data_IF_817186553554
#
_entry.id   IF_817186553554
#
_cell.length_a   1.000
_cell.length_b   1.000
_cell.length_c   1.000
_cell.angle_alpha   90.00
_cell.angle_beta   90.00
_cell.angle_gamma   90.00
#
_symmetry.space_group_name_H-M   'P 1'
#
loop_
_entity.id
_entity.type
_entity.pdbx_description
1 polymer ?
#
# COMPACT_ATOMS: atom_id res chain seq x y z
N UNK A 1 35.28 -69.09 0.23
CA UNK A 1 35.76 -67.54 0.31
C UNK A 1 34.56 -66.60 -0.57
N UNK A 2 33.54 -66.41 -0.75
CA UNK A 2 32.10 -66.18 -1.93
C UNK A 2 33.03 -65.30 -2.69
N UNK A 3 32.64 -65.56 -3.90
CA UNK A 3 32.07 -64.51 -4.88
C UNK A 3 30.92 -64.62 -5.38
N UNK A 4 30.02 -63.26 -6.15
CA UNK A 4 28.80 -62.81 -5.52
C UNK A 4 27.66 -63.33 -6.26
N UNK A 5 26.95 -62.99 -5.61
CA UNK A 5 25.13 -63.44 -6.10
C UNK A 5 24.51 -62.53 -7.31
N UNK A 6 23.56 -63.50 -7.73
CA UNK A 6 22.95 -63.18 -8.59
C UNK A 6 22.25 -61.91 -9.03
N UNK A 7 21.24 -61.38 -10.18
CA UNK A 7 21.05 -60.37 -10.53
C UNK A 7 19.03 -60.57 -10.00
N UNK A 8 18.51 -59.20 -10.38
CA UNK A 8 17.62 -58.72 -10.01
C UNK A 8 15.83 -59.58 -10.53
N UNK A 9 14.66 -59.52 -9.85
CA UNK A 9 13.74 -60.25 -10.19
C UNK A 9 12.68 -59.47 -9.45
N UNK A 10 12.14 -58.28 -10.48
CA UNK A 10 10.48 -57.50 -10.37
C UNK A 10 9.57 -58.15 -9.35
N UNK A 11 8.69 -57.53 -8.68
CA UNK A 11 7.60 -58.03 -7.94
C UNK A 11 6.64 -56.87 -8.05
N UNK A 12 5.94 -56.32 -8.83
CA UNK A 12 4.55 -55.26 -8.82
C UNK A 12 3.74 -55.97 -8.01
N UNK A 13 3.61 -56.14 -6.50
CA UNK A 13 2.17 -56.13 -6.19
C UNK A 13 1.33 -54.31 -5.87
N UNK A 14 0.14 -54.30 -6.43
CA UNK A 14 -0.59 -53.43 -6.12
C UNK A 14 -1.37 -53.41 -4.59
N UNK A 15 -0.68 -52.67 -3.98
CA UNK A 15 -1.71 -52.10 -2.81
C UNK A 15 -2.32 -51.17 -2.88
N UNK A 16 -3.86 -51.56 -2.75
CA UNK A 16 -4.68 -50.04 -3.00
C UNK A 16 -4.73 -49.49 -1.32
N UNK A 17 -4.06 -48.44 -1.84
CA UNK A 17 -4.35 -47.73 -0.50
C UNK A 17 -5.62 -47.09 -0.07
N UNK A 18 -6.21 -47.69 1.12
CA UNK A 18 -7.10 -46.79 1.97
C UNK A 18 -7.15 -45.39 1.99
N UNK A 19 -8.21 -45.38 1.52
CA UNK A 19 -8.63 -43.49 1.58
C UNK A 19 -8.68 -43.21 3.22
N UNK A 20 -8.41 -42.38 3.58
CA UNK A 20 -8.20 -42.23 5.25
C UNK A 20 -9.55 -41.59 5.27
N UNK A 21 -10.27 -41.70 6.25
CA UNK A 21 -11.87 -40.88 6.94
C UNK A 21 -11.63 -40.06 6.58
N UNK A 22 -12.31 -38.88 6.45
CA UNK A 22 -12.26 -37.12 6.17
C UNK A 22 -12.78 -37.17 7.87
N UNK A 23 -11.77 -36.10 8.08
CA UNK A 23 -12.42 -35.86 10.06
C UNK A 23 -13.62 -35.26 10.16
N UNK A 24 -14.50 -35.33 10.85
CA UNK A 24 -15.85 -34.95 11.07
C UNK A 24 -15.73 -33.75 11.92
N UNK A 25 -15.73 -32.59 11.05
CA UNK A 25 -15.73 -31.06 11.89
C UNK A 25 -16.34 -31.26 13.27
N UNK A 26 -15.92 -31.22 14.64
CA UNK A 26 -16.85 -30.83 15.53
C UNK A 26 -17.19 -29.28 15.51
N UNK A 27 -18.72 -29.16 15.79
CA UNK A 27 -19.35 -27.52 15.55
C UNK A 27 -19.41 -27.15 16.72
N UNK A 28 -18.11 -26.62 17.25
CA UNK A 28 -17.46 -25.94 18.47
C UNK A 28 -16.74 -24.60 18.13
N UNK A 29 -17.49 -23.21 18.54
CA UNK A 29 -17.66 -21.55 18.06
C UNK A 29 -15.99 -21.61 18.70
N UNK A 30 -14.83 -22.12 19.03
CA UNK A 30 -13.58 -22.11 19.23
C UNK A 30 -12.62 -22.29 18.28
N UNK A 31 -13.32 -22.33 16.82
CA UNK A 31 -12.31 -22.38 15.89
C UNK A 31 -12.44 -20.56 15.57
N UNK A 32 -12.03 -19.46 16.32
CA UNK A 32 -11.42 -18.03 15.96
C UNK A 32 -10.38 -18.06 16.18
N UNK A 33 -9.58 -18.69 14.45
CA UNK A 33 -8.38 -17.79 14.46
C UNK A 33 -7.30 -17.74 15.05
N UNK A 34 -6.80 -18.90 15.41
CA UNK A 34 -5.31 -18.88 15.65
C UNK A 34 -4.74 -19.00 13.85
N UNK A 35 -4.71 -18.21 13.54
CA UNK A 35 -3.78 -18.07 12.45
C UNK A 35 -3.00 -17.84 12.84
N UNK A 36 -1.09 -19.00 12.36
CA UNK A 36 -0.04 -19.07 12.47
C UNK A 36 0.98 -18.49 11.40
N UNK A 37 0.05 -17.43 10.93
CA UNK A 37 0.34 -16.69 9.46
C UNK A 37 1.67 -16.02 9.99
N UNK A 38 2.78 -16.24 9.45
CA UNK A 38 3.99 -14.79 9.44
C UNK A 38 3.38 -13.63 9.50
N UNK A 39 3.94 -12.92 10.92
CA UNK A 39 3.68 -11.56 10.28
C UNK A 39 4.29 -10.90 8.95
N UNK A 40 3.55 -9.70 8.86
CA UNK A 40 3.71 -9.17 7.29
C UNK A 40 3.36 -8.62 6.80
N UNK A 41 4.15 -7.57 6.24
CA UNK A 41 4.21 -5.67 6.09
C UNK A 41 3.03 -5.31 5.28
N UNK A 42 2.28 -4.96 5.75
CA UNK A 42 0.83 -4.46 4.41
C UNK A 42 0.75 -2.70 4.58
N UNK A 43 0.56 -1.89 3.32
CA UNK A 43 0.36 -0.73 2.83
C UNK A 43 -0.08 -0.81 2.11
N UNK A 44 -1.29 0.74 1.97
CA UNK A 44 -2.18 0.91 1.47
C UNK A 44 -2.34 0.29 -0.04
N UNK A 45 -3.37 -0.60 -0.70
CA UNK A 45 -3.38 -1.01 -1.70
C UNK A 45 -4.05 0.01 -2.91
N UNK A 46 -4.56 1.23 -2.72
CA UNK A 46 -5.08 2.23 -3.36
C UNK A 46 -4.19 3.49 -3.84
N UNK A 47 -3.55 4.24 -4.02
CA UNK A 47 -2.79 5.52 -4.31
C UNK A 47 -3.70 6.76 -3.15
N UNK A 48 -2.92 7.53 -2.49
CA UNK A 48 -3.08 8.35 -1.79
C UNK A 48 -3.05 9.45 -2.79
N UNK A 49 -3.88 10.50 -2.43
CA UNK A 49 -4.41 11.23 -3.57
C UNK A 49 -4.31 13.32 -2.21
N UNK A 50 -3.15 13.80 -2.78
CA UNK A 50 -3.29 14.98 -2.12
C UNK A 50 -3.10 16.21 -3.20
N UNK A 51 -3.40 17.08 -2.59
CA UNK A 51 -2.69 18.93 -3.17
C UNK A 51 -1.55 19.51 -2.71
N UNK A 52 -0.89 20.11 -3.66
CA UNK A 52 0.43 21.08 -2.95
C UNK A 52 0.34 21.68 -1.68
N UNK A 53 0.85 21.56 -0.68
CA UNK A 53 0.89 21.66 0.70
C UNK A 53 0.04 20.83 1.55
N UNK A 54 -0.43 20.09 1.05
CA UNK A 54 -1.00 19.09 2.12
C UNK A 54 -0.33 18.45 3.14
N UNK A 55 -0.95 17.87 4.28
CA UNK A 55 -0.24 16.94 4.82
C UNK A 55 -1.03 15.88 4.39
N UNK A 56 0.61 14.56 4.41
CA UNK A 56 -0.28 13.71 4.23
C UNK A 56 0.14 12.29 4.78
N UNK A 57 -0.60 11.01 4.87
CA UNK A 57 -0.17 10.01 5.61
C UNK A 57 -0.03 8.96 4.57
N UNK A 58 0.96 7.84 4.53
CA UNK A 58 1.25 7.21 4.05
C UNK A 58 1.03 6.09 4.90
N UNK A 59 0.07 4.93 4.53
CA UNK A 59 -0.54 3.98 5.59
C UNK A 59 0.45 2.53 4.89
N UNK A 60 1.29 2.25 6.45
CA UNK A 60 1.77 1.04 6.65
C UNK A 60 1.82 0.40 7.87
N UNK A 61 1.58 -0.85 7.81
CA UNK A 61 1.61 -1.54 9.42
C UNK A 61 1.75 -2.85 9.42
N UNK A 62 2.00 -3.89 9.90
CA UNK A 62 2.34 -5.22 10.13
C UNK A 62 0.83 -5.76 10.55
N UNK A 63 0.54 -6.92 9.92
CA UNK A 63 -0.31 -8.41 10.13
C UNK A 63 0.02 -9.37 10.32
N UNK A 64 -0.29 -10.12 11.24
CA UNK A 64 -0.97 -9.66 12.79
C UNK A 64 -0.31 -8.87 13.14
N UNK A 65 -1.18 -7.59 14.16
CA UNK A 65 -0.12 -6.67 15.02
C UNK A 65 0.53 -7.65 15.82
N UNK A 66 2.18 -6.94 15.72
CA UNK A 66 3.33 -7.21 16.37
C UNK A 66 4.39 -5.74 17.17
N UNK A 67 4.98 -6.07 17.62
CA UNK A 67 5.32 -4.83 18.57
C UNK A 67 6.62 -4.61 17.55
N UNK A 68 6.84 -3.10 17.25
CA UNK A 68 8.08 -3.17 16.27
C UNK A 68 8.72 -2.18 16.78
N UNK A 69 8.62 -1.29 17.86
CA UNK A 69 9.42 -0.57 18.61
C UNK A 69 10.24 -0.53 18.62
N UNK A 70 11.44 -1.37 18.68
CA UNK A 70 12.57 -1.78 18.82
C UNK A 70 13.28 -2.22 17.24
N UNK A 71 12.14 -2.45 16.32
CA UNK A 71 13.19 -2.74 15.23
C UNK A 71 13.14 -1.39 14.64
N UNK A 72 14.19 -1.25 13.41
CA UNK A 72 14.59 -0.79 12.50
C UNK A 72 13.38 -0.40 11.10
N UNK A 73 13.05 0.31 11.34
CA UNK A 73 11.69 0.83 10.47
C UNK A 73 12.38 2.24 9.18
N UNK A 74 12.37 1.74 7.51
CA UNK A 74 12.98 2.51 6.59
C UNK A 74 11.95 2.78 6.17
N UNK A 75 11.52 4.60 5.68
CA UNK A 75 11.16 4.62 4.38
C UNK A 75 12.05 5.27 3.48
N UNK A 76 11.94 4.89 2.00
CA UNK A 76 12.86 4.56 1.21
C UNK A 76 11.93 4.96 -0.48
N UNK A 77 12.52 5.67 -1.34
CA UNK A 77 11.84 5.83 -2.52
C UNK A 77 12.48 5.14 -3.60
N UNK A 78 11.89 3.54 -3.94
CA UNK A 78 12.55 2.17 -4.78
C UNK A 78 12.57 3.14 -6.31
N UNK A 79 12.70 4.61 -6.48
CA UNK A 79 12.78 5.02 -7.86
C UNK A 79 13.94 5.69 -7.96
N UNK A 80 14.07 6.32 -6.73
CA UNK A 80 15.80 7.19 -6.56
C UNK A 80 16.68 6.45 -6.20
N UNK A 81 17.31 6.27 -7.95
CA UNK A 81 19.10 5.64 -7.75
C UNK A 81 20.02 6.27 -6.74
N UNK A 82 20.89 6.01 -6.28
CA UNK A 82 22.15 6.31 -5.44
C UNK A 82 22.51 7.47 -6.64
N UNK A 83 23.33 8.07 -6.05
CA UNK A 83 24.41 9.05 -6.77
C UNK A 83 25.43 8.18 -7.62
N UNK A 84 26.07 7.54 -8.84
CA UNK A 84 26.92 7.37 -9.18
C UNK A 84 28.04 7.81 -8.78
N UNK A 85 28.46 9.24 -8.62
CA UNK A 85 29.85 9.45 -8.06
C UNK A 85 29.79 9.58 -6.56
N UNK A 86 28.66 9.63 -5.87
CA UNK A 86 28.86 8.96 -4.23
C UNK A 86 30.03 7.54 -4.20
N UNK A 87 31.21 8.05 -4.09
CA UNK A 87 31.89 6.64 -3.69
C UNK A 87 31.40 5.77 -2.54
N UNK A 88 30.89 6.50 -1.44
CA UNK A 88 30.26 5.08 -0.61
C UNK A 88 29.10 4.59 -0.93
N UNK A 89 28.38 5.19 -1.75
CA UNK A 89 26.68 4.86 -2.54
C UNK A 89 25.59 4.15 -1.28
N UNK A 90 26.11 5.94 -0.22
CA UNK A 90 24.53 5.75 0.56
C UNK A 90 23.46 5.90 0.43
N UNK A 91 22.49 4.66 1.01
CA UNK A 91 21.34 4.89 0.47
C UNK A 91 20.31 6.27 1.69
N UNK A 92 19.94 6.57 1.06
CA UNK A 92 19.19 7.78 1.30
C UNK A 92 18.12 7.76 1.85
N UNK A 93 16.97 7.88 2.90
CA UNK A 93 15.45 7.50 3.07
C UNK A 93 14.90 8.56 3.24
N UNK A 94 13.82 8.70 3.28
CA UNK A 94 12.73 9.61 3.05
C UNK A 94 12.49 9.79 4.78
N UNK A 95 12.34 8.23 5.20
CA UNK A 95 12.54 8.53 7.21
C UNK A 95 13.88 7.19 6.83
N UNK A 96 13.76 7.51 8.28
CA UNK A 96 14.68 6.33 9.41
C UNK A 96 14.67 6.47 10.48
N UNK A 97 14.05 5.57 10.91
CA UNK A 97 13.41 5.25 12.92
C UNK A 97 14.25 3.89 13.01
N UNK A 98 15.54 4.43 13.87
CA UNK A 98 16.61 2.96 14.46
C UNK A 98 17.08 3.72 15.83
N UNK A 99 17.67 2.16 16.54
CA UNK A 99 17.95 2.73 18.22
C UNK A 99 16.87 3.89 18.86
N UNK A 100 15.31 3.47 18.48
CA UNK A 100 14.62 3.62 19.31
C UNK A 100 14.07 5.38 19.16
N UNK A 101 14.67 5.96 17.94
CA UNK A 101 14.68 7.60 17.85
C UNK A 101 14.76 7.32 15.85
N UNK A 102 14.59 8.56 15.45
CA UNK A 102 15.23 8.76 14.29
C UNK A 102 16.10 9.50 13.81
N UNK A 103 16.78 9.02 13.07
CA UNK A 103 17.96 8.77 11.98
C UNK A 103 17.82 10.19 11.20
N UNK A 104 18.30 11.22 11.58
CA UNK A 104 18.65 12.42 10.22
C UNK A 104 19.33 12.55 9.43
N UNK A 105 20.61 11.87 10.12
CA UNK A 105 22.05 11.75 9.22
C UNK A 105 22.13 11.40 7.92
N UNK A 106 20.95 10.21 7.59
CA UNK A 106 21.04 9.29 6.63
C UNK A 106 19.41 9.70 5.88
N UNK A 107 18.74 11.16 5.99
CA UNK A 107 17.58 11.39 5.68
C UNK A 107 17.83 12.16 4.29
N UNK A 108 17.37 11.73 2.89
CA UNK A 108 16.80 13.11 1.93
C UNK A 108 16.85 13.95 2.48
N UNK A 109 17.74 15.36 2.11
CA UNK A 109 17.86 16.64 2.47
C UNK A 109 16.10 17.44 2.09
N UNK A 110 15.57 17.07 1.24
CA UNK A 110 14.30 16.99 0.94
C UNK A 110 13.18 16.31 1.75
N UNK A 111 13.50 15.99 2.58
CA UNK A 111 12.21 15.50 3.62
C UNK A 111 12.68 15.32 5.24
N UNK A 112 13.84 16.25 5.47
CA UNK A 112 14.94 16.28 6.71
C UNK A 112 13.39 17.82 7.40
N UNK A 113 12.39 16.98 8.68
CA UNK A 113 11.53 18.16 9.57
C UNK A 113 10.22 18.23 8.62
N UNK A 114 10.63 17.21 7.46
CA UNK A 114 8.85 17.19 6.42
C UNK A 114 8.35 15.64 7.06
N UNK A 115 8.78 14.75 7.78
CA UNK A 115 8.23 13.16 7.88
C UNK A 115 8.20 12.77 9.82
N UNK A 116 7.03 12.18 9.65
CA UNK A 116 7.73 12.07 11.23
C UNK A 116 6.61 10.17 10.96
N UNK A 117 7.46 9.28 12.05
CA UNK A 117 6.48 8.37 12.31
C UNK A 117 5.47 8.38 13.23
N UNK A 118 4.41 7.43 13.46
CA UNK A 118 3.48 7.50 14.66
C UNK A 118 4.19 6.42 15.63
N UNK A 119 5.47 7.05 16.61
CA UNK A 119 5.69 6.02 17.29
C UNK A 119 5.31 5.87 18.32
N UNK A 120 3.93 6.02 19.25
CA UNK A 120 3.51 5.63 19.57
C UNK A 120 2.22 4.13 19.15
N UNK A 121 2.01 4.14 18.50
CA UNK A 121 1.23 3.18 17.19
C UNK A 121 2.29 1.77 16.89
N UNK A 122 3.96 2.33 17.00
CA UNK A 122 5.02 1.28 16.53
C UNK A 122 4.68 -0.23 17.36
N UNK A 123 3.88 0.04 18.61
CA UNK A 123 3.83 -0.91 19.63
C UNK A 123 2.82 -1.90 19.23
N UNK A 124 1.40 -1.71 18.36
CA UNK A 124 0.70 -1.60 17.43
C UNK A 124 1.40 -2.28 16.18
N UNK A 125 2.02 -2.30 15.58
CA UNK A 125 2.80 -2.56 14.61
C UNK A 125 2.27 -1.47 13.32
N UNK A 126 1.88 -0.34 13.82
CA UNK A 126 1.89 0.75 12.88
C UNK A 126 3.18 1.47 12.72
N UNK A 127 3.50 1.80 11.17
CA UNK A 127 4.88 2.09 10.98
C UNK A 127 4.43 3.12 9.41
N UNK A 128 3.00 3.57 9.96
CA UNK A 128 2.59 4.85 8.92
C UNK A 128 3.90 5.51 8.84
N UNK A 129 3.49 6.14 7.95
CA UNK A 129 4.57 7.96 7.80
C UNK A 129 3.61 8.69 7.41
N UNK A 130 4.12 10.27 8.07
CA UNK A 130 3.22 11.17 7.82
C UNK A 130 4.32 12.21 6.80
N UNK A 131 4.38 12.63 5.86
CA UNK A 131 4.50 13.94 4.96
C UNK A 131 4.20 15.49 5.00
N UNK A 132 5.22 16.52 5.41
CA UNK A 132 4.33 17.42 5.46
C UNK A 132 4.74 18.58 4.55
N UNK A 133 3.74 19.17 4.43
CA UNK A 133 3.90 20.04 3.44
C UNK A 133 4.53 19.48 2.05
N UNK A 134 3.25 18.51 1.35
CA UNK A 134 3.91 18.23 0.10
C UNK A 134 3.58 18.57 -1.31
N UNK A 135 4.86 18.47 -1.75
CA UNK A 135 4.98 19.18 -3.36
C UNK A 135 4.58 18.39 -4.38
N UNK A 136 4.75 18.60 -5.46
CA UNK A 136 4.51 17.75 -6.85
C UNK A 136 5.83 17.05 -6.86
N UNK A 137 7.16 17.16 -6.55
CA UNK A 137 8.08 16.14 -5.99
C UNK A 137 7.58 14.93 -5.81
N UNK A 138 6.95 15.10 -4.67
CA UNK A 138 6.95 14.01 -4.02
C UNK A 138 5.97 12.79 -3.96
N UNK A 139 5.36 13.64 -5.40
CA UNK A 139 4.69 12.15 -6.16
C UNK A 139 5.66 11.42 -6.85
N UNK A 140 4.85 10.11 -6.01
CA UNK A 140 5.79 8.72 -6.51
C UNK A 140 5.37 7.46 -5.43
N UNK A 141 6.26 6.29 -5.62
CA UNK A 141 6.51 5.33 -4.76
C UNK A 141 6.84 5.35 -4.32
N UNK A 142 6.74 4.98 -2.34
CA UNK A 142 7.30 4.99 -1.63
C UNK A 142 7.42 2.96 -0.76
N UNK A 143 8.66 2.99 -0.76
CA UNK A 143 8.41 1.93 -0.07
C UNK A 143 9.00 2.02 1.40
N UNK A 144 7.59 1.12 2.56
CA UNK A 144 7.83 0.59 3.78
C UNK A 144 9.02 -0.48 3.84
N UNK A 145 9.56 -0.53 4.99
CA UNK A 145 10.55 -1.94 5.08
C UNK A 145 11.11 -1.83 6.97
N UNK A 146 10.78 -2.70 7.10
CA UNK A 146 11.61 -4.08 7.93
C UNK A 146 12.56 -4.55 8.26
N UNK A 147 13.70 -4.46 8.14
CA UNK A 147 14.42 -5.71 7.46
C UNK A 147 14.95 -6.79 8.27
N UNK A 148 14.52 -6.65 9.88
CA UNK A 148 14.70 -7.48 11.18
C UNK A 148 13.13 -8.05 11.86
N UNK A 149 12.42 -7.63 10.38
CA UNK A 149 11.10 -8.89 10.85
C UNK A 149 11.13 -10.18 10.17
N UNK A 150 10.45 -10.90 11.82
CA UNK A 150 10.13 -11.99 11.59
C UNK A 150 9.52 -12.39 10.10
N UNK A 151 9.73 -12.46 9.15
CA UNK A 151 8.84 -12.54 7.92
C UNK A 151 9.23 -12.67 6.95
N UNK A 152 8.86 -13.61 5.65
CA UNK A 152 9.18 -13.22 4.14
C UNK A 152 8.60 -12.45 3.37
N UNK A 153 7.30 -11.26 3.68
CA UNK A 153 6.96 -10.29 3.15
C UNK A 153 7.36 -9.23 4.52
N UNK A 154 8.69 -9.05 3.88
CA UNK A 154 9.17 -7.14 5.01
C UNK A 154 8.45 -5.92 4.85
N UNK A 155 8.44 -5.67 3.70
CA UNK A 155 7.99 -4.48 2.89
C UNK A 155 6.91 -4.49 2.14
N UNK A 156 6.44 -3.04 1.76
CA UNK A 156 5.52 -2.58 0.91
C UNK A 156 5.55 -1.55 0.17
N UNK A 157 4.48 -1.36 -1.05
CA UNK A 157 4.92 0.03 -1.57
C UNK A 157 3.50 0.44 -1.83
N UNK A 158 3.79 2.11 -1.36
CA UNK A 158 2.62 3.07 -1.20
C UNK A 158 2.65 3.58 -2.06
N UNK A 159 1.89 4.14 -3.10
CA UNK A 159 1.81 5.30 -3.87
C UNK A 159 1.16 6.55 -3.44
N UNK A 160 1.91 7.85 -3.79
CA UNK A 160 1.28 9.42 -3.43
C UNK A 160 1.19 10.12 -4.99
N UNK A 161 0.24 10.75 -5.25
CA UNK A 161 -0.62 10.89 -6.64
C UNK A 161 -0.33 12.31 -5.86
N UNK A 162 0.11 13.49 -6.08
CA UNK A 162 0.25 14.87 -5.77
C UNK A 162 -0.47 15.64 -7.35
N UNK A 163 -1.66 16.51 -7.15
CA UNK A 163 -1.97 17.01 -8.30
C UNK A 163 -3.23 18.19 -7.55
N UNK A 164 -3.14 19.28 -8.69
CA UNK A 164 -4.47 20.05 -8.52
C UNK A 164 -6.28 19.82 -9.02
N UNK A 165 -7.13 19.29 -7.98
CA UNK A 165 -7.82 19.38 -8.33
C UNK A 165 -8.62 19.86 -8.72
N UNK A 166 -8.56 21.37 -9.22
CA UNK A 166 -9.12 22.35 -9.30
C UNK A 166 -9.17 22.68 -10.56
N UNK A 167 -8.64 21.80 -11.91
CA UNK A 167 -8.63 22.17 -13.14
C UNK A 167 -10.42 20.78 -13.34
N UNK A 168 -10.10 20.00 -12.98
CA UNK A 168 -11.34 19.13 -12.94
C UNK A 168 -12.69 19.59 -12.13
N UNK A 169 -12.42 20.42 -11.00
CA UNK A 169 -13.75 21.01 -10.83
C UNK A 169 -14.09 21.99 -11.49
N UNK A 170 -13.45 23.06 -11.87
CA UNK A 170 -13.96 24.08 -12.52
C UNK A 170 -14.38 23.60 -14.02
N UNK A 171 -14.29 22.64 -14.31
CA UNK A 171 -14.82 21.87 -15.71
C UNK A 171 -15.97 21.29 -15.56
N UNK A 172 -16.08 20.50 -14.24
CA UNK A 172 -17.12 20.09 -13.64
C UNK A 172 -18.19 21.27 -13.70
N UNK A 173 -17.94 22.26 -13.17
CA UNK A 173 -18.86 23.42 -12.66
C UNK A 173 -19.68 24.13 -14.29
N UNK A 174 -18.51 24.31 -15.22
CA UNK A 174 -18.70 24.83 -16.68
C UNK A 174 -20.07 23.99 -17.06
N UNK A 175 -19.82 22.40 -16.80
CA UNK A 175 -20.06 21.58 -17.78
C UNK A 175 -21.97 21.85 -17.26
N UNK A 176 -22.33 21.84 -15.91
CA UNK A 176 -23.41 22.00 -15.06
C UNK A 176 -23.96 23.21 -15.37
N UNK A 177 -23.64 24.07 -15.15
CA UNK A 177 -23.72 24.98 -15.84
C UNK A 177 -23.71 25.78 -17.45
N UNK A 178 -23.60 25.15 -18.35
CA UNK A 178 -23.91 24.61 -19.79
C UNK A 178 -25.09 24.01 -19.90
N UNK A 179 -25.07 22.91 -18.67
CA UNK A 179 -26.16 21.83 -18.91
C UNK A 179 -27.69 22.58 -18.36
N UNK A 180 -27.65 23.03 -17.14
CA UNK A 180 -28.47 23.87 -16.57
C UNK A 180 -28.91 24.88 -17.74
N UNK A 181 -28.29 26.00 -17.98
CA UNK A 181 -28.34 26.89 -19.17
C UNK A 181 -29.36 26.09 -20.27
N UNK A 182 -28.44 25.29 -20.47
CA UNK A 182 -29.21 24.84 -21.80
C UNK A 182 -30.47 23.89 -21.64
N UNK A 183 -30.63 23.39 -20.66
CA UNK A 183 -32.08 23.11 -19.99
C UNK A 183 -33.33 24.36 -20.00
N UNK A 184 -32.84 25.22 -19.24
CA UNK A 184 -33.36 26.86 -18.81
C UNK A 184 -33.82 27.47 -20.32
N UNK A 185 -33.25 27.80 -21.63
CA UNK A 185 -32.90 27.91 -22.88
C UNK A 185 -34.22 26.96 -23.61
N UNK A 186 -33.33 25.47 -23.41
CA UNK A 186 -34.59 24.70 -24.14
C UNK A 186 -36.38 24.78 -23.33
N UNK A 187 -36.46 24.87 -22.35
CA UNK A 187 -38.02 25.35 -21.35
C UNK A 187 -38.38 26.39 -21.73
N UNK A 188 -37.69 27.74 -22.12
CA UNK A 188 -38.12 29.22 -22.57
C UNK A 188 -38.58 28.90 -23.81
N UNK A 189 -37.69 27.98 -24.98
CA UNK A 189 -38.38 27.98 -26.19
C UNK A 189 -39.34 26.97 -26.32
N UNK A 190 -39.46 25.76 -25.85
CA UNK A 190 -40.46 25.42 -25.87
C UNK A 190 -42.12 25.88 -25.24
N UNK A 191 -41.99 27.02 -24.47
CA UNK A 191 -43.34 27.71 -23.93
C UNK A 191 -43.57 28.66 -25.47
N UNK A 192 -42.51 29.22 -25.74
CA UNK A 192 -42.54 30.16 -26.51
C UNK A 192 -43.27 29.67 -27.75
N UNK A 193 -42.73 28.40 -28.24
CA UNK A 193 -43.06 27.54 -29.54
C UNK A 193 -44.89 27.52 -29.07
N UNK A 194 -45.63 26.92 -27.97
CA UNK A 194 -46.43 26.06 -27.85
C UNK A 194 -47.60 27.64 -27.35
N UNK A 195 -46.82 28.71 -26.97
CA UNK A 195 -47.92 30.09 -27.28
C UNK A 195 -48.00 30.44 -28.61
N UNK A 196 -46.87 30.37 -29.59
CA UNK A 196 -47.28 30.32 -31.21
C UNK A 196 -48.11 29.42 -31.71
N UNK A 197 -48.39 28.46 -31.16
CA UNK A 197 -49.37 27.10 -31.86
C UNK A 197 -50.58 27.35 -31.28
N UNK A 198 -51.04 28.33 -30.09
CA UNK A 198 -52.43 28.53 -29.66
C UNK A 198 -52.77 29.20 -30.00
N UNK A 199 -51.64 29.97 -31.05
CA UNK A 199 -52.29 31.80 -32.03
C UNK A 199 -52.54 31.65 -33.18
N UNK A 200 -52.38 30.16 -33.51
CA UNK A 200 -52.25 29.64 -35.04
C UNK A 200 -54.00 28.55 -35.07
#
# INVERSE_FOLDING_TARGET
TELPGTLEVFNHRHAAKQIPDLPRFPTDLKCILHFSGQSQVVGSPQPIIAAPGDDVILPCHVVPQVNVAGLTVEWSRPDIQPDPKDRLSRVEYVHLYRDTREDTDMKLSTYVRRTELFTDGLRQGNISLKIMNVTLEDKGRYRCFIPKLKSRIKFSIVHLVVGELVPLVFVCILAVVLMVGGVVVYLIQKSQKQEVRQRL
#
